data_IF_568047668702
#
_entry.id   IF_568047668702
#
_cell.length_a   1.000
_cell.length_b   1.000
_cell.length_c   1.000
_cell.angle_alpha   90.00
_cell.angle_beta   90.00
_cell.angle_gamma   90.00
#
_symmetry.space_group_name_H-M   'P 1'
#
loop_
_entity.id
_entity.type
_entity.pdbx_description
1 polymer ?
#
# COMPACT_ATOMS: atom_id res chain seq x y z
N UNK A 1 -51.26 13.70 -25.61
CA UNK A 1 -50.06 14.57 -24.73
C UNK A 1 -48.96 13.16 -24.36
N UNK A 2 -47.72 13.06 -25.42
CA UNK A 2 -46.83 12.13 -25.46
C UNK A 2 -45.99 12.07 -24.01
N UNK A 3 -46.36 10.79 -23.66
CA UNK A 3 -45.16 10.79 -22.00
C UNK A 3 -43.70 10.90 -22.80
N UNK A 4 -42.66 11.80 -22.68
CA UNK A 4 -41.41 11.92 -22.13
C UNK A 4 -40.58 11.02 -22.09
N UNK A 5 -40.07 9.67 -22.47
CA UNK A 5 -39.49 8.54 -21.77
C UNK A 5 -37.99 9.95 -21.34
N UNK A 6 -38.14 9.39 -20.18
CA UNK A 6 -36.56 10.33 -19.49
C UNK A 6 -35.26 9.35 -20.23
N UNK A 7 -34.33 9.89 -19.91
CA UNK A 7 -33.15 9.04 -20.49
C UNK A 7 -32.86 8.41 -19.77
N UNK A 8 -32.64 6.85 -20.05
CA UNK A 8 -32.16 5.71 -19.08
C UNK A 8 -30.70 6.16 -18.66
N UNK A 9 -30.65 6.88 -17.28
CA UNK A 9 -29.22 6.85 -16.69
C UNK A 9 -28.50 5.77 -16.82
N UNK A 10 -27.43 6.01 -17.33
CA UNK A 10 -26.29 4.56 -18.09
C UNK A 10 -25.65 4.10 -16.49
N UNK A 11 -25.96 3.05 -16.10
CA UNK A 11 -24.85 2.31 -15.03
C UNK A 11 -23.91 3.31 -15.66
N UNK A 12 -22.98 3.76 -14.71
CA UNK A 12 -21.72 4.27 -14.03
C UNK A 12 -20.75 3.49 -12.94
N UNK A 13 -19.12 3.00 -13.61
CA UNK A 13 -18.59 2.44 -12.72
C UNK A 13 -18.77 3.25 -11.02
N UNK A 14 -18.64 4.64 -11.10
CA UNK A 14 -18.48 5.51 -10.12
C UNK A 14 -19.60 5.14 -9.27
N UNK A 15 -21.09 4.70 -9.75
CA UNK A 15 -22.23 4.12 -9.60
C UNK A 15 -22.02 2.98 -8.71
N UNK A 16 -21.41 2.11 -9.48
CA UNK A 16 -21.00 0.76 -8.55
C UNK A 16 -20.36 0.82 -7.33
N UNK A 17 -19.85 2.23 -6.63
CA UNK A 17 -18.96 2.18 -5.96
C UNK A 17 -17.40 2.53 -6.70
N UNK A 18 -16.80 2.65 -7.69
CA UNK A 18 -15.44 2.30 -8.16
C UNK A 18 -15.21 3.76 -8.64
N UNK A 19 -14.25 5.07 -8.30
CA UNK A 19 -14.23 6.32 -8.31
C UNK A 19 -12.67 6.28 -8.91
N UNK A 20 -12.27 5.57 -10.34
CA UNK A 20 -10.96 6.32 -10.75
C UNK A 20 -9.88 7.11 -10.98
N UNK A 21 -11.02 8.43 -10.58
CA UNK A 21 -10.47 9.53 -10.63
C UNK A 21 -9.72 10.20 -9.03
N UNK A 22 -10.52 9.46 -8.08
CA UNK A 22 -10.16 9.34 -6.74
C UNK A 22 -8.92 8.54 -6.72
N UNK A 23 -9.13 7.11 -7.58
CA UNK A 23 -7.99 6.46 -7.69
C UNK A 23 -6.61 6.75 -8.01
N UNK A 24 -6.72 7.59 -9.28
CA UNK A 24 -5.48 8.80 -9.99
C UNK A 24 -5.18 9.32 -9.13
N UNK A 25 -5.85 10.29 -8.25
CA UNK A 25 -5.37 11.31 -7.37
C UNK A 25 -4.33 10.82 -6.38
N UNK A 26 -5.00 9.84 -5.96
CA UNK A 26 -4.23 8.90 -4.77
C UNK A 26 -3.01 8.45 -5.29
N UNK A 27 -2.77 8.04 -6.39
CA UNK A 27 -1.44 7.44 -6.91
C UNK A 27 -0.35 8.76 -6.99
N UNK A 28 -0.82 9.88 -7.50
CA UNK A 28 -0.29 11.05 -7.57
C UNK A 28 0.38 11.33 -6.65
N UNK A 29 -0.30 11.40 -5.44
CA UNK A 29 -0.53 11.90 -3.94
C UNK A 29 0.74 10.88 -3.02
N UNK A 30 0.63 9.68 -3.31
CA UNK A 30 1.42 8.76 -2.48
C UNK A 30 3.10 8.52 -3.48
N UNK A 31 3.26 8.63 -4.41
CA UNK A 31 4.34 7.98 -5.18
C UNK A 31 5.68 8.29 -5.12
N UNK A 32 5.32 10.10 -4.05
CA UNK A 32 6.64 10.47 -3.27
C UNK A 32 6.68 9.73 -2.00
N UNK A 33 6.05 9.16 -1.42
CA UNK A 33 6.19 8.39 -0.32
C UNK A 33 6.64 7.27 -0.83
N UNK A 34 5.96 6.23 -1.31
CA UNK A 34 6.87 4.93 -2.20
C UNK A 34 8.35 5.16 -2.40
N UNK A 35 8.71 6.31 -3.23
CA UNK A 35 10.17 6.12 -3.72
C UNK A 35 11.13 6.37 -2.76
N UNK A 36 10.57 7.51 -1.55
CA UNK A 36 11.41 7.92 -0.56
C UNK A 36 12.05 6.18 0.60
N UNK A 37 11.43 5.31 0.34
CA UNK A 37 11.71 4.00 0.57
C UNK A 37 12.45 2.61 -0.32
N UNK A 38 12.49 3.74 -1.61
CA UNK A 38 13.69 2.62 -2.75
C UNK A 38 14.92 2.80 -2.04
N UNK A 39 15.37 1.45 -2.46
CA UNK A 39 16.79 1.01 -2.70
C UNK A 39 17.67 0.87 -3.95
N UNK A 40 18.54 0.64 -3.98
CA UNK A 40 18.74 0.07 -5.22
C UNK A 40 18.67 -1.28 -5.46
N UNK A 41 18.19 -2.27 -4.65
CA UNK A 41 17.39 -2.94 -4.93
C UNK A 41 16.26 -3.53 -5.25
N UNK A 42 15.50 -2.46 -5.05
CA UNK A 42 14.19 -1.74 -6.33
C UNK A 42 14.65 -1.75 -7.64
N UNK A 43 13.05 -2.27 -8.68
CA UNK A 43 13.82 -2.56 -9.80
C UNK A 43 12.11 -1.64 -10.44
N UNK A 44 12.32 -1.92 -11.96
CA UNK A 44 10.68 -0.89 -12.36
C UNK A 44 10.52 0.59 -12.17
N UNK A 45 9.70 0.87 -12.69
CA UNK A 45 9.16 2.70 -13.44
C UNK A 45 8.51 1.97 -12.01
N UNK A 46 7.57 3.79 -11.75
CA UNK A 46 5.89 3.81 -11.00
C UNK A 46 4.86 3.53 -11.97
N UNK A 47 3.75 2.66 -11.22
CA UNK A 47 2.93 2.78 -12.26
C UNK A 47 3.11 1.53 -13.11
N UNK A 48 4.02 0.75 -12.43
CA UNK A 48 4.26 -0.69 -12.91
C UNK A 48 3.01 -1.80 -12.36
N UNK A 49 2.78 -2.66 -13.21
CA UNK A 49 2.03 -3.60 -12.76
C UNK A 49 2.11 -4.66 -11.73
N UNK A 50 3.21 -4.18 -11.01
CA UNK A 50 3.87 -5.38 -9.85
C UNK A 50 5.33 -4.67 -9.34
N UNK A 51 5.23 -4.88 -8.41
CA UNK A 51 6.65 -4.15 -7.85
C UNK A 51 7.63 -5.17 -7.93
N UNK A 52 9.37 -4.99 -8.21
CA UNK A 52 9.91 -5.98 -8.80
C UNK A 52 11.50 -5.57 -7.30
N UNK A 53 12.03 -6.87 -6.70
CA UNK A 53 13.00 -6.65 -5.65
C UNK A 53 14.17 -7.43 -6.43
N UNK A 54 15.41 -7.16 -6.42
CA UNK A 54 16.23 -8.14 -6.07
C UNK A 54 16.94 -8.30 -5.41
N UNK A 55 16.95 -10.20 -4.96
CA UNK A 55 17.52 -10.46 -3.67
C UNK A 55 19.07 -9.97 -3.40
N UNK A 56 19.86 -10.05 -4.71
CA UNK A 56 21.50 -10.03 -4.59
C UNK A 56 21.71 -9.04 -5.86
N UNK A 57 23.17 -8.21 -5.49
CA UNK A 57 23.31 -7.33 -6.67
C UNK A 57 23.67 -8.08 -7.39
N UNK A 58 23.80 -7.56 -8.74
CA UNK A 58 24.28 -8.09 -10.12
C UNK A 58 25.95 -7.53 -10.32
N UNK A 59 26.40 -6.78 -9.39
CA UNK A 59 27.65 -6.45 -9.34
C UNK A 59 28.83 -7.22 -7.85
N UNK A 60 30.08 -7.37 -8.47
CA UNK A 60 30.92 -8.50 -7.72
C UNK A 60 30.78 -7.62 -5.84
N UNK A 61 31.23 -6.22 -6.35
CA UNK A 61 31.55 -5.50 -4.87
C UNK A 61 30.39 -4.84 -4.15
N UNK A 62 29.07 -5.48 -4.40
CA UNK A 62 28.10 -5.07 -3.67
C UNK A 62 27.06 -6.19 -3.42
N UNK A 63 27.38 -7.55 -3.59
CA UNK A 63 27.00 -8.89 -3.70
C UNK A 63 26.95 -8.95 -1.98
N UNK A 64 25.38 -9.79 -1.78
CA UNK A 64 25.32 -10.20 -0.33
C UNK A 64 25.98 -11.58 -0.27
N UNK A 65 25.59 -12.40 -1.57
CA UNK A 65 26.48 -13.60 -1.06
C UNK A 65 25.83 -14.68 -0.02
N UNK A 66 24.42 -14.33 -0.02
CA UNK A 66 23.50 -15.65 0.71
C UNK A 66 24.07 -16.40 0.63
N UNK A 67 23.92 -17.24 1.39
CA UNK A 67 24.45 -19.23 1.91
C UNK A 67 22.99 -19.48 1.83
N UNK A 68 22.48 -20.63 1.06
CA UNK A 68 20.67 -21.32 0.79
C UNK A 68 19.99 -20.51 1.64
N UNK A 69 19.57 -19.30 0.75
CA UNK A 69 18.25 -18.06 1.10
C UNK A 69 17.12 -18.70 1.41
N UNK A 70 16.52 -18.78 2.19
CA UNK A 70 15.52 -18.51 2.42
C UNK A 70 14.44 -17.49 2.61
N UNK A 71 13.34 -17.34 2.27
CA UNK A 71 12.23 -16.47 2.18
C UNK A 71 11.33 -16.11 3.63
N UNK A 72 11.38 -15.51 4.03
CA UNK A 72 10.42 -15.09 5.24
C UNK A 72 9.24 -14.44 4.65
N UNK A 73 7.62 -14.64 4.76
CA UNK A 73 7.29 -13.91 4.57
C UNK A 73 6.26 -13.98 5.85
N UNK A 74 5.39 -12.09 5.94
CA UNK A 74 4.42 -12.36 7.02
C UNK A 74 3.55 -11.60 6.26
N UNK A 75 1.67 -11.59 7.19
CA UNK A 75 0.75 -10.75 6.65
C UNK A 75 0.05 -10.51 8.19
N UNK A 76 -0.01 -9.70 8.37
CA UNK A 76 -0.95 -9.21 9.45
C UNK A 76 -1.33 -7.91 9.47
N UNK A 77 -2.66 -7.71 10.05
CA UNK A 77 -3.41 -6.31 10.16
C UNK A 77 -3.12 -5.80 11.22
N UNK A 78 -3.60 -4.46 11.29
CA UNK A 78 -3.50 -3.25 12.62
C UNK A 78 -4.90 -3.46 13.71
N UNK A 79 -5.88 -4.63 13.31
CA UNK A 79 -6.75 -5.02 14.02
C UNK A 79 -7.91 -3.23 14.43
N UNK A 80 -8.44 -4.16 15.72
CA UNK A 80 -9.47 -2.69 15.93
C UNK A 80 -8.87 -1.38 16.29
N UNK A 81 -7.85 -1.31 16.53
CA UNK A 81 -6.91 -0.09 16.46
C UNK A 81 -7.45 0.98 15.69
N UNK A 82 -7.71 0.47 14.12
CA UNK A 82 -8.09 1.24 13.08
C UNK A 82 -9.25 2.11 13.51
N UNK A 83 -9.76 1.46 14.43
CA UNK A 83 -11.39 2.31 15.01
C UNK A 83 -10.63 3.73 15.92
N UNK A 84 -10.19 3.66 16.46
CA UNK A 84 -9.59 4.55 17.42
C UNK A 84 -8.78 5.93 16.19
N UNK A 85 -8.17 5.03 15.44
CA UNK A 85 -7.84 6.23 14.26
C UNK A 85 -8.99 7.10 13.77
N UNK A 86 -9.63 6.01 12.95
CA UNK A 86 -10.77 6.97 12.83
C UNK A 86 -11.49 8.12 14.01
N UNK A 87 -11.94 7.49 15.14
CA UNK A 87 -12.90 8.62 16.12
C UNK A 87 -11.39 9.89 16.25
N UNK A 88 -10.64 9.32 16.27
CA UNK A 88 -9.26 10.72 15.91
C UNK A 88 -9.23 11.28 15.22
N UNK A 89 -9.59 11.28 13.81
CA UNK A 89 -8.79 11.52 12.28
C UNK A 89 -7.92 11.60 12.23
N UNK A 90 -6.95 10.73 13.05
CA UNK A 90 -5.54 10.38 12.43
C UNK A 90 -4.93 8.98 12.10
N UNK A 91 -4.40 9.39 11.17
CA UNK A 91 -4.55 7.96 9.92
C UNK A 91 -3.17 8.10 9.61
N UNK A 92 -1.94 9.07 9.67
CA UNK A 92 -0.49 9.26 9.55
C UNK A 92 0.02 8.27 10.12
N UNK A 93 -0.38 7.68 11.45
CA UNK A 93 0.65 7.09 12.16
C UNK A 93 0.12 5.18 12.15
N UNK A 94 -1.29 5.00 11.62
CA UNK A 94 -1.87 3.75 11.46
C UNK A 94 -1.17 2.84 10.32
N UNK A 95 0.06 3.45 9.42
CA UNK A 95 0.29 2.58 8.13
C UNK A 95 1.33 2.26 9.25
N UNK A 96 2.45 2.33 9.95
CA UNK A 96 3.91 2.48 10.49
C UNK A 96 3.41 0.80 11.71
N UNK A 97 2.05 1.27 12.50
CA UNK A 97 1.69 0.14 13.31
C UNK A 97 1.48 -0.87 12.29
N UNK A 98 0.68 -1.44 10.74
CA UNK A 98 0.86 -2.23 10.21
C UNK A 98 2.14 -2.84 9.58
N UNK A 99 3.24 -2.03 9.19
CA UNK A 99 4.72 -2.79 9.18
C UNK A 99 5.41 -3.07 10.01
N UNK A 100 4.99 -2.24 11.46
CA UNK A 100 5.92 -2.74 12.26
C UNK A 100 5.10 -4.28 13.33
N UNK A 101 3.76 -5.01 12.78
CA UNK A 101 3.20 -5.99 13.11
C UNK A 101 3.93 -7.17 12.33
N UNK A 102 3.73 -6.90 10.95
CA UNK A 102 4.43 -7.90 10.35
C UNK A 102 6.10 -7.72 10.32
N UNK A 103 6.90 -7.01 10.43
CA UNK A 103 8.21 -6.56 10.59
C UNK A 103 8.80 -7.46 12.25
N UNK A 104 8.04 -7.09 12.95
CA UNK A 104 8.26 -7.92 14.30
C UNK A 104 8.39 -9.27 13.94
N UNK A 105 7.33 -9.83 13.77
CA UNK A 105 6.91 -11.31 13.02
C UNK A 105 8.23 -12.01 12.45
N UNK A 106 8.42 -11.52 11.78
CA UNK A 106 9.80 -12.11 11.01
C UNK A 106 11.37 -11.56 11.24
N UNK A 107 11.33 -10.88 12.59
CA UNK A 107 12.53 -10.52 12.87
C UNK A 107 13.13 -11.45 13.79
N UNK A 108 12.31 -11.98 14.59
CA UNK A 108 12.07 -13.16 15.93
C UNK A 108 13.08 -14.71 15.02
N UNK A 109 12.87 -14.39 13.55
CA UNK A 109 13.50 -15.68 12.76
C UNK A 109 14.39 -15.28 12.81
N UNK A 110 15.20 -13.71 12.89
CA UNK A 110 16.44 -13.51 12.38
C UNK A 110 16.49 -12.97 10.40
N UNK A 111 15.30 -12.82 10.10
CA UNK A 111 15.00 -12.43 8.87
C UNK A 111 15.14 -10.75 8.63
N UNK A 112 16.01 -10.28 7.71
CA UNK A 112 16.40 -9.07 6.81
C UNK A 112 14.60 -8.79 6.32
N UNK A 113 14.34 -7.34 6.75
CA UNK A 113 13.01 -6.89 5.89
C UNK A 113 13.30 -6.56 4.69
N UNK A 114 13.04 -6.60 3.32
CA UNK A 114 13.78 -6.73 1.66
C UNK A 114 12.57 -5.55 1.57
N UNK A 115 10.74 -6.13 1.41
CA UNK A 115 10.25 -5.00 0.46
C UNK A 115 8.86 -5.69 1.67
N UNK A 116 7.74 -4.88 1.38
CA UNK A 116 6.46 -4.35 1.51
C UNK A 116 5.58 -4.24 0.57
N UNK A 117 4.26 -4.84 0.91
CA UNK A 117 3.54 -4.80 0.31
C UNK A 117 1.80 -4.06 0.77
N UNK A 118 0.94 -3.57 0.66
CA UNK A 118 0.04 -2.85 1.68
C UNK A 118 -1.71 -3.50 0.99
N UNK A 119 -2.45 -3.20 1.59
CA UNK A 119 -3.79 -3.58 0.89
C UNK A 119 -4.98 -2.69 2.01
N UNK A 120 -5.42 -1.74 1.67
CA UNK A 120 -6.68 -1.10 2.59
C UNK A 120 -8.19 -1.06 1.75
N UNK A 121 -8.86 -1.65 2.49
CA UNK A 121 -10.05 -1.38 2.08
C UNK A 121 -10.85 -0.73 2.57
N UNK A 122 -11.77 0.48 1.82
CA UNK A 122 -12.58 1.30 2.29
C UNK A 122 -14.14 1.52 1.95
N UNK A 123 -14.77 1.97 2.84
CA UNK A 123 -16.31 2.92 2.29
C UNK A 123 -16.00 3.54 1.15
N UNK A 124 -15.20 4.60 1.01
CA UNK A 124 -15.16 5.34 0.03
C UNK A 124 -13.65 5.74 -0.04
N UNK A 125 -12.96 6.07 -1.65
CA UNK A 125 -11.44 6.57 -1.58
C UNK A 125 -11.60 8.21 -1.00
N UNK A 126 -11.12 8.38 -0.15
CA UNK A 126 -10.85 10.17 0.15
C UNK A 126 -9.36 9.91 -0.10
N UNK A 127 -9.00 10.29 -0.94
CA UNK A 127 -7.66 10.52 -1.17
C UNK A 127 -6.48 11.35 -0.09
N UNK A 128 -6.88 12.59 0.68
CA UNK A 128 -5.82 13.12 1.27
C UNK A 128 -6.17 12.27 2.81
N UNK A 129 -7.09 11.14 3.09
CA UNK A 129 -6.70 10.09 4.04
C UNK A 129 -5.67 8.97 3.72
N UNK A 130 -5.88 8.73 2.29
CA UNK A 130 -5.29 7.44 1.66
C UNK A 130 -3.94 7.91 1.64
N UNK A 131 -3.20 9.13 1.71
CA UNK A 131 -1.56 9.64 1.50
C UNK A 131 -1.42 9.48 3.13
N UNK A 132 -2.56 10.23 4.12
CA UNK A 132 -1.53 9.61 5.25
C UNK A 132 -1.34 8.37 5.53
N UNK A 133 -2.11 7.29 5.28
CA UNK A 133 -2.08 6.48 5.91
C UNK A 133 -1.08 5.37 5.12
N UNK A 134 -0.54 6.04 3.69
CA UNK A 134 0.23 5.82 3.08
C UNK A 134 1.14 6.07 3.49
N UNK A 135 1.66 7.76 3.67
CA UNK A 135 2.67 7.65 4.25
C UNK A 135 3.27 7.24 5.88
N UNK A 136 2.19 7.02 6.47
CA UNK A 136 2.65 5.48 7.74
C UNK A 136 3.31 4.72 7.10
N UNK A 137 2.49 4.30 6.32
CA UNK A 137 3.06 2.95 6.25
C UNK A 137 4.89 3.38 5.00
N UNK A 138 5.04 4.29 4.51
CA UNK A 138 6.41 4.10 4.23
C UNK A 138 7.25 4.74 5.11
N UNK A 139 6.68 5.82 6.25
CA UNK A 139 7.85 5.64 7.27
C UNK A 139 8.03 4.69 7.83
N UNK A 140 6.88 3.63 8.31
CA UNK A 140 7.30 2.42 9.02
C UNK A 140 8.44 1.79 8.16
N UNK A 141 8.17 1.46 6.60
CA UNK A 141 9.26 0.65 5.74
C UNK A 141 10.39 1.30 6.16
N UNK A 142 10.74 2.50 6.09
CA UNK A 142 11.87 3.27 6.21
C UNK A 142 12.48 3.18 7.57
N UNK A 143 11.36 3.17 8.53
CA UNK A 143 11.85 2.39 10.33
C UNK A 143 12.60 1.17 10.35
N UNK A 144 12.36 0.58 9.38
CA UNK A 144 12.23 -1.34 8.77
C UNK A 144 13.47 -1.88 8.22
N UNK A 145 13.95 -0.41 7.16
CA UNK A 145 15.24 -0.93 6.45
C UNK A 145 14.46 -1.77 5.16
N UNK A 146 13.00 -1.75 4.71
CA UNK A 146 12.45 -2.00 3.78
C UNK A 146 12.16 -1.80 2.75
N UNK A 147 12.05 -1.83 1.42
CA UNK A 147 10.94 -1.01 0.37
C UNK A 147 9.48 -1.09 -0.23
N UNK A 148 8.66 -0.03 0.00
CA UNK A 148 7.17 -0.20 -0.27
C UNK A 148 7.14 -0.02 -1.90
N UNK A 149 7.15 -1.61 -2.33
CA UNK A 149 7.09 -1.72 -3.63
C UNK A 149 5.87 -1.72 -4.21
N UNK A 150 4.23 -2.14 -3.58
CA UNK A 150 3.17 -1.94 -4.04
C UNK A 150 2.26 -1.85 -3.35
N UNK A 151 0.92 -1.87 -4.06
CA UNK A 151 -0.26 -1.96 -2.60
C UNK A 151 -1.24 -1.84 -3.51
N UNK A 152 -2.55 -2.24 -3.00
CA UNK A 152 -4.07 -1.95 -3.31
C UNK A 152 -4.81 -1.47 -2.44
N UNK A 153 -6.34 -0.80 -3.01
CA UNK A 153 -6.83 -0.29 -2.53
C UNK A 153 -8.42 -0.40 -3.13
N UNK A 154 -9.06 -1.18 -2.07
CA UNK A 154 -10.49 -1.24 -2.71
C UNK A 154 -11.94 -0.74 -1.88
N UNK A 155 -12.25 0.15 -2.85
CA UNK A 155 -13.30 0.86 -2.69
C UNK A 155 -14.54 -0.18 -2.31
N UNK A 156 -14.94 -0.78 -1.54
CA UNK A 156 -16.45 -1.48 -1.30
C UNK A 156 -17.48 -0.88 -0.74
N UNK A 157 -17.98 0.21 -0.93
CA UNK A 157 -19.24 0.55 0.15
C UNK A 157 -20.19 -0.12 0.67
N UNK A 158 -21.10 -1.57 0.27
CA UNK A 158 -21.35 -2.50 0.55
C UNK A 158 -20.61 -2.95 1.89
N UNK A 159 -19.78 -3.63 2.44
CA UNK A 159 -18.72 -3.84 2.66
C UNK A 159 -18.29 -3.27 4.01
N UNK A 160 -17.62 -1.71 3.63
CA UNK A 160 -17.13 -1.13 4.76
C UNK A 160 -18.48 -0.13 5.47
#
# INVERSE_FOLDING_TARGET
>A
MAKKNSPNKGLTYVQAGVDIDAGDRTVDRITAHLRRTYGPRVLGRDGAFAGCFRLDYNERLFKRNYKDPVLVACTDGVGTKVLLAVKMGIHDTIGQDCVAMNVNDMIVQGAEPLFFLDYVGVHKVIPEQMEQIVKGVADGCQLAGCALIGGETAEMPDVY
#
